data_IF_484878559419
#
_entry.id   IF_484878559419
#
_cell.length_a   1.000
_cell.length_b   1.000
_cell.length_c   1.000
_cell.angle_alpha   90.00
_cell.angle_beta   90.00
_cell.angle_gamma   90.00
#
_symmetry.space_group_name_H-M   'P 1'
#
loop_
_entity.id
_entity.type
_entity.pdbx_description
1 polymer ?
#
# COMPACT_ATOMS: atom_id res chain seq x y z
N UNK A 1 -25.28 0.21 -5.93
CA UNK A 1 -24.26 0.81 -6.70
C UNK A 1 -23.41 1.93 -5.38
N UNK A 2 -22.75 2.63 -5.67
CA UNK A 2 -21.23 1.59 -5.69
C UNK A 2 -19.99 2.59 -4.86
N UNK A 3 -19.95 2.30 -3.73
CA UNK A 3 -19.06 2.58 -2.72
C UNK A 3 -17.48 2.85 -3.38
N UNK A 4 -17.22 2.17 -4.67
CA UNK A 4 -16.18 1.50 -5.34
C UNK A 4 -14.97 2.93 -5.83
N UNK A 5 -16.05 3.81 -6.01
CA UNK A 5 -14.75 5.28 -6.68
C UNK A 5 -14.06 5.79 -5.75
N UNK A 6 -14.54 5.98 -4.62
CA UNK A 6 -13.68 6.73 -3.08
C UNK A 6 -12.91 6.18 -2.58
N UNK A 7 -12.52 4.97 -2.67
CA UNK A 7 -11.39 4.35 -2.13
C UNK A 7 -9.77 4.03 -2.66
N UNK A 8 -10.35 3.91 -4.09
CA UNK A 8 -9.10 4.00 -5.06
C UNK A 8 -8.25 4.99 -4.87
N UNK A 9 -8.46 6.62 -4.63
CA UNK A 9 -7.75 7.34 -5.07
C UNK A 9 -6.80 7.83 -3.63
N UNK A 10 -7.03 7.17 -2.81
CA UNK A 10 -6.21 7.64 -1.01
C UNK A 10 -4.98 6.12 -1.38
N UNK A 11 -5.33 5.14 -1.53
CA UNK A 11 -4.21 3.82 -1.47
C UNK A 11 -3.19 4.19 -2.64
N UNK A 12 -3.53 4.56 -3.98
CA UNK A 12 -2.71 4.66 -5.25
C UNK A 12 -1.56 6.06 -4.79
N UNK A 13 -2.07 7.19 -3.92
CA UNK A 13 -1.69 8.17 -3.62
C UNK A 13 -0.67 7.84 -2.60
N UNK A 14 -0.84 6.92 -1.48
CA UNK A 14 -0.12 6.23 -0.24
C UNK A 14 0.98 5.74 -1.06
N UNK A 15 1.10 4.62 -2.05
CA UNK A 15 1.42 3.80 -2.75
C UNK A 15 2.64 4.49 -3.40
N UNK A 16 2.04 5.88 -4.30
CA UNK A 16 3.44 6.46 -5.07
C UNK A 16 3.73 7.15 -4.44
N UNK A 17 3.44 7.99 -3.31
CA UNK A 17 3.97 8.68 -2.20
C UNK A 17 5.43 7.30 -1.47
N UNK A 18 5.17 6.38 -1.12
CA UNK A 18 5.86 5.61 -1.09
C UNK A 18 7.34 4.98 -1.85
N UNK A 19 6.44 5.18 -2.87
CA UNK A 19 7.93 4.33 -4.20
C UNK A 19 8.74 5.84 -4.46
N UNK A 20 8.27 6.88 -4.43
CA UNK A 20 8.82 7.94 -4.24
C UNK A 20 9.61 8.65 -3.26
N UNK A 21 9.43 8.26 -1.84
CA UNK A 21 10.20 8.49 -0.79
C UNK A 21 11.42 7.50 -0.56
N UNK A 22 11.20 5.90 -1.15
CA UNK A 22 11.95 5.06 -1.65
C UNK A 22 13.10 5.38 -3.48
N UNK A 23 12.63 6.45 -3.93
CA UNK A 23 13.49 7.05 -5.10
C UNK A 23 13.51 5.45 -6.10
N UNK A 24 11.99 5.08 -6.31
CA UNK A 24 12.10 3.79 -7.17
C UNK A 24 12.05 4.42 -8.61
N UNK A 25 12.60 3.81 -9.72
CA UNK A 25 12.68 4.23 -10.84
C UNK A 25 11.83 2.87 -11.54
N UNK A 26 10.82 4.02 -12.27
CA UNK A 26 9.73 2.78 -12.75
C UNK A 26 10.13 1.96 -13.69
N UNK A 27 11.35 2.15 -14.38
CA UNK A 27 11.98 1.67 -15.56
C UNK A 27 12.73 0.50 -15.43
N UNK A 28 12.81 0.76 -14.05
CA UNK A 28 13.68 -1.09 -13.18
C UNK A 28 13.09 -1.87 -12.65
N UNK A 29 11.58 -1.44 -12.66
CA UNK A 29 10.88 -2.84 -12.12
C UNK A 29 10.18 -3.77 -12.97
N UNK A 30 10.05 -5.22 -12.58
CA UNK A 30 9.83 -6.21 -13.61
C UNK A 30 8.00 -5.80 -13.49
N UNK A 31 7.86 -6.79 -14.66
CA UNK A 31 5.94 -7.12 -14.48
C UNK A 31 5.66 -7.52 -13.57
N UNK A 32 6.17 -8.54 -12.83
CA UNK A 32 6.17 -9.12 -11.48
C UNK A 32 5.78 -8.24 -10.30
N UNK A 33 6.58 -6.81 -10.13
CA UNK A 33 7.09 -5.77 -9.49
C UNK A 33 5.71 -5.29 -9.75
N UNK A 34 5.16 -4.93 -10.84
CA UNK A 34 4.15 -4.11 -11.59
C UNK A 34 2.61 -5.14 -11.30
N UNK A 35 2.80 -6.19 -11.47
CA UNK A 35 1.55 -6.57 -11.10
C UNK A 35 1.35 -7.08 -9.09
N UNK A 36 2.28 -7.24 -8.00
CA UNK A 36 2.10 -6.79 -7.37
C UNK A 36 1.41 -5.67 -6.90
N UNK A 37 1.98 -4.51 -7.15
CA UNK A 37 1.87 -3.17 -7.20
C UNK A 37 0.28 -2.84 -7.13
N UNK A 38 -0.28 -3.58 -8.49
CA UNK A 38 -1.38 -3.62 -8.86
C UNK A 38 -2.60 -4.15 -8.24
N UNK A 39 -1.85 -5.36 -7.38
CA UNK A 39 -2.72 -6.36 -6.34
C UNK A 39 -2.74 -5.27 -5.20
N UNK A 40 -1.72 -4.73 -4.67
CA UNK A 40 -2.30 -3.80 -3.45
C UNK A 40 -2.85 -3.24 -3.71
N UNK A 41 -3.32 -2.39 -4.90
CA UNK A 41 -3.83 -0.87 -5.09
C UNK A 41 -5.54 -1.53 -4.82
N UNK A 42 -5.49 -2.49 -5.49
CA UNK A 42 -6.50 -2.75 -5.75
C UNK A 42 -7.41 -3.93 -4.86
N UNK A 43 -6.65 -4.52 -4.17
CA UNK A 43 -7.01 -5.35 -2.42
C UNK A 43 -6.00 -5.25 -1.63
N UNK A 44 -5.72 -4.05 -1.08
CA UNK A 44 -4.42 -3.76 -0.13
C UNK A 44 -4.31 -4.49 1.32
N UNK A 45 -5.52 -4.94 1.56
CA UNK A 45 -4.99 -5.58 2.94
C UNK A 45 -5.01 -7.02 2.59
N UNK A 46 -5.18 -7.25 1.89
CA UNK A 46 -5.18 -9.16 1.30
C UNK A 46 -3.84 -8.94 0.54
N UNK A 47 -3.49 -8.33 0.45
CA UNK A 47 -1.97 -8.25 -0.25
C UNK A 47 -0.87 -7.69 0.91
N UNK A 48 -0.95 -6.86 1.67
CA UNK A 48 -0.68 -6.64 2.83
C UNK A 48 -0.25 -8.29 3.28
N UNK A 49 -1.34 -8.71 4.07
CA UNK A 49 -1.61 -10.11 4.56
C UNK A 49 -0.18 -10.85 4.23
N UNK A 50 -0.49 -11.04 2.97
CA UNK A 50 0.50 -12.16 2.04
C UNK A 50 2.11 -11.43 2.25
N UNK A 51 2.33 -10.12 1.89
CA UNK A 51 3.79 -9.60 1.78
C UNK A 51 4.49 -10.12 3.25
N UNK A 52 3.34 -9.16 4.28
CA UNK A 52 4.14 -8.97 5.59
C UNK A 52 3.58 -10.38 6.38
N UNK A 53 2.89 -11.05 6.02
CA UNK A 53 2.76 -12.63 6.75
C UNK A 53 1.93 -12.21 8.42
N UNK A 54 1.52 -11.22 7.50
CA UNK A 54 0.42 -10.33 9.72
C UNK A 54 -0.89 -10.35 9.31
N UNK A 55 -1.86 -10.81 10.22
CA UNK A 55 -3.08 -11.06 9.67
C UNK A 55 -3.58 -9.99 10.13
N UNK A 56 -3.47 -8.78 10.78
CA UNK A 56 -4.00 -7.60 10.85
C UNK A 56 -3.12 -6.45 10.04
N UNK A 57 -1.62 -6.76 9.46
CA UNK A 57 -0.15 -6.18 9.15
C UNK A 57 -0.78 -4.43 8.16
N UNK A 58 -2.08 -4.50 8.17
CA UNK A 58 -2.73 -3.30 7.45
C UNK A 58 -3.75 -2.39 7.58
N UNK A 59 -3.99 -1.40 8.77
CA UNK A 59 -4.93 -1.31 9.40
C UNK A 59 -6.55 -0.65 8.44
N UNK A 60 -7.98 -0.68 8.87
CA UNK A 60 -8.83 -0.09 8.05
C UNK A 60 -8.19 1.22 8.20
N UNK A 61 -9.28 2.10 7.44
CA UNK A 61 -8.87 3.71 7.04
C UNK A 61 -10.50 3.88 7.66
N UNK A 62 -10.27 3.93 9.31
CA UNK A 62 -11.44 4.27 10.16
C UNK A 62 -11.11 5.05 10.98
N UNK A 63 -10.08 5.26 11.31
CA UNK A 63 -9.46 6.78 12.13
C UNK A 63 -8.66 7.51 12.14
N UNK A 64 -8.90 8.52 13.26
CA UNK A 64 -8.00 10.07 13.39
C UNK A 64 -6.06 9.59 12.87
N UNK A 65 -5.76 11.08 12.20
CA UNK A 65 -4.13 10.56 12.44
C UNK A 65 -3.04 9.80 13.11
N UNK A 66 -3.20 9.62 14.20
CA UNK A 66 -2.46 9.28 15.36
C UNK A 66 -2.69 7.95 16.32
N UNK A 67 -4.01 7.55 16.16
CA UNK A 67 -4.61 6.31 16.32
C UNK A 67 -3.77 4.62 15.77
N UNK A 68 -3.99 4.02 16.81
CA UNK A 68 -3.25 2.46 16.62
C UNK A 68 -4.02 2.11 15.65
N UNK A 69 -5.00 2.55 14.56
CA UNK A 69 -5.01 2.49 13.14
C UNK A 69 -5.66 3.72 12.42
N UNK A 70 -4.76 4.41 12.67
CA UNK A 70 -4.84 5.82 12.20
C UNK A 70 -4.49 6.08 10.50
N UNK A 71 -4.27 7.28 10.07
CA UNK A 71 -3.85 7.65 8.77
C UNK A 71 -2.22 7.25 8.60
N UNK A 72 -2.14 7.96 9.91
CA UNK A 72 -0.03 7.34 9.94
C UNK A 72 0.30 6.15 9.76
N UNK A 73 0.03 5.20 10.37
CA UNK A 73 -0.21 3.92 10.00
C UNK A 73 0.16 2.84 8.94
N UNK A 74 -1.07 3.82 8.20
CA UNK A 74 -1.68 3.24 7.07
C UNK A 74 -0.06 3.51 6.34
N UNK A 75 0.16 5.03 6.26
CA UNK A 75 1.36 5.31 5.18
C UNK A 75 2.82 5.20 5.96
N UNK A 76 3.24 4.64 7.13
CA UNK A 76 4.27 3.62 7.31
C UNK A 76 4.37 1.81 6.93
N UNK A 77 3.10 1.42 6.83
CA UNK A 77 3.27 -0.08 6.54
C UNK A 77 2.84 0.17 4.91
N UNK A 78 2.38 1.15 3.98
CA UNK A 78 2.64 1.28 2.34
C UNK A 78 4.09 1.39 2.56
N UNK A 79 4.79 2.05 3.20
CA UNK A 79 6.21 2.01 2.81
C UNK A 79 6.88 1.03 2.69
N UNK A 80 6.88 -0.18 4.28
CA UNK A 80 7.68 -1.35 4.27
C UNK A 80 6.48 -2.10 2.68
N UNK A 81 5.22 -2.19 2.86
CA UNK A 81 4.66 -2.85 1.74
C UNK A 81 5.68 -2.53 0.55
N UNK A 82 5.92 -1.10 0.31
CA UNK A 82 6.71 -0.88 -1.30
C UNK A 82 7.86 -1.20 -1.11
N UNK A 83 8.57 -1.09 -0.15
CA UNK A 83 10.17 -1.71 -0.07
C UNK A 83 10.31 -3.11 -0.27
N UNK A 84 9.04 -3.82 0.15
CA UNK A 84 9.55 -5.32 -0.01
C UNK A 84 9.30 -5.73 -1.13
N UNK A 85 7.87 -4.91 -2.21
CA UNK A 85 7.31 -5.63 -3.54
C UNK A 85 8.48 -4.62 -4.63
N UNK A 86 9.11 -3.42 -4.46
CA UNK A 86 9.75 -2.76 -5.36
C UNK A 86 11.12 -2.54 -4.93
N UNK A 87 11.75 -2.88 -3.85
CA UNK A 87 13.53 -2.59 -3.56
C UNK A 87 13.79 -3.81 -2.61
N UNK A 88 13.50 -5.06 -2.82
CA UNK A 88 14.20 -6.02 -2.65
C UNK A 88 15.70 -6.26 -2.28
#
# INVERSE_FOLDING_TARGET
>A
MSSFFLRLPWQLALFIAGAAELKISPQKLSDTQWNHAGEFIRTPRNKAREILNEKNGYPEPKGQWTGEKGQKQQCDKVVEIVRLILNK
#
